data_IF_467035981565
#
_entry.id   IF_467035981565
#
_cell.length_a   1.000
_cell.length_b   1.000
_cell.length_c   1.000
_cell.angle_alpha   90.00
_cell.angle_beta   90.00
_cell.angle_gamma   90.00
#
_symmetry.space_group_name_H-M   'P 1'
#
loop_
_entity.id
_entity.type
_entity.pdbx_description
1 polymer ?
#
# COMPACT_ATOMS: atom_id res chain seq x y z
N UNK A 1 -12.61 2.37 37.89
CA UNK A 1 -11.68 3.35 36.07
C UNK A 1 -10.91 1.97 35.94
N UNK A 2 -11.65 1.05 34.73
CA UNK A 2 -11.11 0.11 34.28
C UNK A 2 -9.69 0.66 33.27
N UNK A 3 -8.66 0.90 33.50
CA UNK A 3 -7.46 0.93 32.55
C UNK A 3 -7.38 -0.33 31.57
N UNK A 4 -7.65 0.06 30.13
CA UNK A 4 -7.52 -0.50 29.13
C UNK A 4 -5.80 -0.77 29.09
N UNK A 5 -5.45 -1.95 29.05
CA UNK A 5 -3.87 -2.83 28.61
C UNK A 5 -4.09 -2.10 27.52
N UNK A 6 -3.04 -1.91 27.34
CA UNK A 6 -1.83 -1.76 25.58
C UNK A 6 -2.10 -3.08 25.06
N UNK A 7 -2.76 -3.22 24.02
CA UNK A 7 -3.19 -4.41 22.79
C UNK A 7 -1.94 -4.19 22.32
N UNK A 8 -1.22 -5.58 22.32
CA UNK A 8 -0.25 -5.92 21.60
C UNK A 8 0.35 -5.02 20.12
N UNK A 9 1.22 -5.11 19.70
CA UNK A 9 1.77 -3.70 18.72
C UNK A 9 1.43 -4.75 17.68
N UNK A 10 0.58 -4.06 16.67
CA UNK A 10 -0.15 -4.31 15.64
C UNK A 10 0.76 -3.96 14.57
N UNK A 11 1.68 -5.21 14.23
CA UNK A 11 2.39 -4.91 13.47
C UNK A 11 1.62 -4.35 12.07
N UNK A 12 2.45 -3.42 11.18
CA UNK A 12 1.42 -2.53 9.68
C UNK A 12 2.06 -4.10 8.91
N UNK A 13 1.03 -5.07 9.01
CA UNK A 13 1.18 -5.95 7.58
C UNK A 13 -0.16 -5.20 6.46
N UNK A 14 0.96 -5.28 4.81
CA UNK A 14 -0.03 -4.99 3.79
C UNK A 14 -1.44 -5.44 3.83
N UNK A 15 -2.33 -5.09 3.38
CA UNK A 15 -3.66 -5.82 2.71
C UNK A 15 -3.18 -6.79 2.31
N UNK A 16 -2.52 -7.30 1.30
CA UNK A 16 -1.89 -8.34 0.42
C UNK A 16 -1.22 -9.46 1.78
N UNK A 17 -0.64 -8.81 2.28
CA UNK A 17 -0.34 -9.63 3.91
C UNK A 17 -1.57 -10.66 4.62
N UNK A 18 -2.09 -9.64 4.83
CA UNK A 18 -3.64 -10.09 5.58
C UNK A 18 -4.28 -11.14 4.76
N UNK A 19 -4.40 -11.01 3.18
CA UNK A 19 -5.30 -11.99 2.23
C UNK A 19 -4.52 -13.38 2.39
N UNK A 20 -3.19 -13.08 2.41
CA UNK A 20 -2.23 -14.64 2.51
C UNK A 20 -2.37 -15.17 3.45
N UNK A 21 -2.60 -14.45 4.83
CA UNK A 21 -2.74 -15.20 5.75
C UNK A 21 -4.09 -15.54 6.61
N UNK A 22 -5.24 -14.91 5.57
CA UNK A 22 -6.57 -15.96 5.31
C UNK A 22 -6.50 -16.86 4.16
N UNK A 23 -5.71 -16.63 3.10
CA UNK A 23 -5.57 -18.07 2.54
C UNK A 23 -4.92 -18.42 2.75
N UNK A 24 -3.67 -19.08 4.25
CA UNK A 24 -3.18 -19.71 4.75
C UNK A 24 -4.08 -20.57 5.91
N UNK A 25 -5.21 -20.06 6.43
CA UNK A 25 -5.92 -20.50 7.31
C UNK A 25 -6.98 -21.34 6.28
N UNK A 26 -7.73 -20.95 5.13
CA UNK A 26 -8.15 -21.18 3.91
C UNK A 26 -7.72 -22.85 3.67
N UNK A 27 -6.48 -22.85 3.49
CA UNK A 27 -5.75 -24.14 3.50
C UNK A 27 -5.25 -25.07 4.38
N UNK A 28 -4.92 -24.69 5.64
CA UNK A 28 -5.19 -25.36 6.73
C UNK A 28 -6.82 -26.09 6.82
N UNK A 29 -7.82 -25.65 6.89
CA UNK A 29 -9.43 -25.83 6.72
C UNK A 29 -9.54 -27.12 5.57
N UNK A 30 -8.58 -26.90 4.29
CA UNK A 30 -8.45 -27.58 3.15
C UNK A 30 -8.05 -29.23 3.24
N UNK A 31 -6.91 -29.35 4.29
CA UNK A 31 -6.15 -30.21 4.75
C UNK A 31 -6.68 -30.54 5.92
N UNK A 32 -7.62 -30.21 6.40
CA UNK A 32 -7.97 -31.07 8.20
C UNK A 32 -7.12 -30.81 8.99
N UNK A 33 -6.88 -29.45 9.11
CA UNK A 33 -5.90 -29.24 10.13
C UNK A 33 -6.35 -28.22 11.38
N UNK A 34 -6.20 -27.98 12.33
CA UNK A 34 -6.79 -27.66 12.90
C UNK A 34 -5.81 -26.34 13.68
N UNK A 35 -4.69 -25.97 13.05
CA UNK A 35 -3.75 -24.68 13.37
C UNK A 35 -2.92 -24.44 12.10
N UNK A 36 -2.67 -23.50 11.66
CA UNK A 36 -1.58 -22.70 10.86
C UNK A 36 -0.33 -22.82 10.92
N UNK A 37 0.11 -23.62 10.07
CA UNK A 37 1.14 -24.10 10.18
C UNK A 37 2.01 -23.68 8.92
N UNK A 38 3.50 -23.43 8.95
CA UNK A 38 4.56 -22.59 7.59
C UNK A 38 4.07 -23.30 6.53
N UNK A 39 3.55 -24.36 6.25
CA UNK A 39 3.30 -25.21 4.73
C UNK A 39 1.91 -23.84 4.77
N UNK A 40 0.79 -24.24 5.58
CA UNK A 40 -0.03 -23.46 5.32
C UNK A 40 0.09 -22.20 4.54
N UNK A 41 1.14 -21.01 5.24
CA UNK A 41 1.61 -19.52 5.15
C UNK A 41 2.16 -19.48 3.43
N UNK A 42 2.90 -21.10 3.31
CA UNK A 42 3.79 -20.55 2.05
C UNK A 42 2.33 -20.94 1.05
N UNK A 43 1.64 -22.00 1.25
CA UNK A 43 0.56 -22.21 0.46
C UNK A 43 0.10 -20.94 0.09
N UNK A 44 -0.70 -20.25 1.07
CA UNK A 44 -1.18 -19.01 0.80
C UNK A 44 -0.38 -17.84 0.92
N UNK A 45 0.82 -17.81 -0.12
CA UNK A 45 1.68 -17.29 -0.68
C UNK A 45 1.24 -17.78 -2.26
N UNK A 46 1.96 -18.67 -2.26
CA UNK A 46 1.69 -19.52 -3.86
C UNK A 46 0.32 -18.89 -4.06
N UNK A 47 -1.13 -19.59 -3.46
CA UNK A 47 -2.50 -18.95 -3.84
C UNK A 47 -2.75 -17.48 -3.94
N UNK A 48 -1.92 -16.78 -3.69
CA UNK A 48 -2.62 -14.63 -3.81
C UNK A 48 -1.49 -14.82 -5.22
N UNK A 49 -0.83 -15.36 -5.38
CA UNK A 49 -0.96 -15.72 -7.24
C UNK A 49 0.31 -14.55 -7.52
N UNK A 50 0.44 -13.32 -6.84
CA UNK A 50 1.05 -12.47 -7.05
C UNK A 50 1.96 -11.72 -5.94
N UNK A 51 2.38 -10.43 -5.49
CA UNK A 51 3.65 -9.59 -4.79
C UNK A 51 4.85 -10.28 -5.03
N UNK A 52 5.86 -9.50 -4.62
CA UNK A 52 7.25 -9.64 -4.58
C UNK A 52 7.77 -11.30 -4.23
N UNK A 53 7.14 -11.16 -3.26
CA UNK A 53 7.40 -13.34 -2.41
C UNK A 53 7.18 -13.77 -4.18
N UNK A 54 6.25 -13.76 -4.91
CA UNK A 54 6.08 -14.45 -5.99
C UNK A 54 7.16 -14.91 -7.04
N UNK A 55 7.51 -13.31 -7.04
CA UNK A 55 8.00 -12.64 -8.26
C UNK A 55 9.57 -12.71 -8.17
N UNK A 56 9.80 -13.18 -6.38
CA UNK A 56 11.54 -13.56 -6.32
C UNK A 56 11.36 -14.82 -6.44
N UNK A 57 10.95 -15.96 -5.91
CA UNK A 57 9.97 -17.56 -6.29
C UNK A 57 10.77 -17.81 -7.90
N UNK A 58 9.79 -17.15 -8.95
CA UNK A 58 9.64 -17.60 -9.92
C UNK A 58 11.65 -16.84 -10.57
N UNK A 59 12.06 -16.20 -10.26
CA UNK A 59 13.21 -15.43 -10.70
C UNK A 59 14.51 -16.38 -10.04
N UNK A 60 14.09 -16.93 -9.23
CA UNK A 60 15.01 -17.86 -8.93
C UNK A 60 14.60 -19.01 -9.28
N UNK A 61 14.14 -19.10 -10.35
CA UNK A 61 13.73 -20.47 -10.98
C UNK A 61 12.95 -22.13 -9.97
N UNK A 62 11.80 -20.99 -9.03
CA UNK A 62 11.26 -22.12 -8.08
C UNK A 62 9.89 -22.08 -8.51
N UNK A 63 9.32 -22.74 -9.44
CA UNK A 63 7.99 -23.09 -10.03
C UNK A 63 7.32 -23.02 -8.51
N UNK A 64 6.07 -21.85 -9.11
CA UNK A 64 5.06 -22.25 -7.51
C UNK A 64 4.31 -23.52 -7.99
N UNK A 65 3.80 -24.02 -8.99
CA UNK A 65 2.90 -25.13 -9.13
C UNK A 65 3.61 -26.37 -8.67
N UNK A 66 4.95 -26.53 -8.74
CA UNK A 66 5.92 -27.79 -8.03
C UNK A 66 6.14 -27.29 -6.45
N UNK A 67 6.24 -26.36 -6.11
CA UNK A 67 6.27 -26.03 -4.39
C UNK A 67 4.94 -26.59 -4.28
N UNK A 68 4.15 -26.14 -4.67
CA UNK A 68 2.60 -26.30 -4.07
C UNK A 68 2.57 -28.22 -3.90
N UNK A 69 2.96 -28.75 -5.22
CA UNK A 69 2.83 -30.36 -5.25
C UNK A 69 3.76 -30.77 -3.89
N UNK A 70 4.64 -30.40 -4.11
CA UNK A 70 5.85 -30.92 -3.05
C UNK A 70 5.86 -31.13 -1.29
N UNK A 71 5.28 -29.33 -1.47
CA UNK A 71 4.50 -29.33 -0.04
C UNK A 71 3.20 -30.24 0.39
N UNK A 72 2.42 -30.17 -0.86
CA UNK A 72 0.97 -31.29 -0.59
C UNK A 72 1.20 -32.62 0.12
N UNK A 73 2.44 -33.46 -1.30
CA UNK A 73 3.33 -34.52 -1.09
C UNK A 73 3.72 -34.73 0.68
N UNK A 74 4.19 -33.61 0.84
CA UNK A 74 5.08 -33.99 2.54
C UNK A 74 4.21 -33.92 3.85
N UNK A 75 3.07 -33.24 3.45
CA UNK A 75 1.77 -32.68 4.92
C UNK A 75 1.10 -33.72 4.84
N UNK A 76 0.87 -34.62 5.79
CA UNK A 76 -0.13 -35.24 5.84
C UNK A 76 -1.62 -34.82 6.47
N UNK A 77 -2.53 -35.70 5.43
CA UNK A 77 -4.18 -35.11 6.21
C UNK A 77 -4.37 -34.97 7.20
N UNK A 78 -4.62 -33.78 7.94
CA UNK A 78 -5.25 -34.33 9.06
C UNK A 78 -6.68 -35.05 9.32
N UNK A 79 -7.40 -34.88 10.19
CA UNK A 79 -8.91 -35.91 10.68
C UNK A 79 -9.78 -35.02 10.61
N UNK A 80 -9.58 -33.52 11.45
CA UNK A 80 -10.88 -32.41 11.45
C UNK A 80 -11.48 -32.32 10.54
N UNK A 81 -12.83 -32.21 10.86
CA UNK A 81 -13.95 -31.55 10.24
C UNK A 81 -13.33 -30.08 9.58
N UNK A 82 -13.88 -30.25 8.26
CA UNK A 82 -13.49 -28.81 7.69
C UNK A 82 -14.37 -27.62 8.21
N UNK A 83 -13.78 -26.66 9.02
CA UNK A 83 -14.11 -25.77 9.75
C UNK A 83 -13.27 -24.09 8.81
N UNK A 84 -14.52 -23.76 8.07
CA UNK A 84 -14.17 -22.70 7.18
C UNK A 84 -14.26 -21.92 7.65
N UNK A 85 -13.36 -20.52 7.94
CA UNK A 85 -13.66 -19.60 8.87
C UNK A 85 -13.54 -19.41 10.50
N UNK A 86 -13.34 -20.57 10.76
CA UNK A 86 -13.03 -20.42 12.36
C UNK A 86 -11.73 -19.83 12.25
N UNK A 87 -11.34 -19.41 13.64
CA UNK A 87 -9.84 -18.71 14.10
C UNK A 87 -9.21 -19.51 14.20
N UNK A 88 -8.20 -20.13 13.59
CA UNK A 88 -7.53 -21.33 13.96
C UNK A 88 -6.43 -20.59 14.42
N UNK A 89 -5.61 -21.22 15.56
CA UNK A 89 -4.58 -20.82 16.42
C UNK A 89 -2.97 -20.83 15.41
N UNK A 90 -2.19 -20.08 15.40
CA UNK A 90 -0.80 -20.29 14.48
C UNK A 90 0.03 -21.48 14.86
N UNK A 91 0.76 -21.84 14.86
CA UNK A 91 1.29 -22.93 15.73
C UNK A 91 3.28 -21.96 16.11
N UNK A 92 3.67 -22.43 17.40
CA UNK A 92 4.92 -21.77 17.39
C UNK A 92 5.66 -21.36 16.40
N UNK A 93 6.00 -22.24 15.39
CA UNK A 93 6.79 -22.07 14.53
C UNK A 93 6.47 -20.47 13.11
N UNK A 94 5.13 -21.05 12.90
CA UNK A 94 4.07 -19.88 12.06
C UNK A 94 4.53 -18.43 13.03
N UNK A 95 4.16 -18.55 13.89
CA UNK A 95 4.25 -17.68 14.74
C UNK A 95 5.81 -16.67 14.89
N UNK A 96 6.46 -17.24 15.10
CA UNK A 96 8.40 -17.36 14.55
C UNK A 96 8.17 -16.53 13.16
N UNK A 97 8.03 -17.50 11.94
CA UNK A 97 7.65 -17.05 11.21
C UNK A 97 7.08 -15.38 11.11
N UNK A 98 5.91 -14.99 11.44
CA UNK A 98 5.61 -13.81 11.74
C UNK A 98 6.35 -12.43 11.96
N UNK A 99 7.31 -13.29 13.38
CA UNK A 99 8.16 -12.30 13.96
C UNK A 99 9.56 -11.60 13.36
N UNK A 100 10.10 -13.14 12.57
CA UNK A 100 11.01 -13.20 11.70
C UNK A 100 10.72 -12.40 10.25
N UNK A 101 9.72 -12.09 9.94
CA UNK A 101 9.18 -11.13 8.63
C UNK A 101 8.80 -10.15 9.16
N UNK A 102 8.98 -9.55 10.14
CA UNK A 102 8.95 -8.28 11.20
C UNK A 102 10.65 -7.39 10.98
N UNK A 103 10.69 -8.35 11.40
CA UNK A 103 12.56 -8.32 11.56
C UNK A 103 12.69 -7.90 10.52
N UNK A 104 12.89 -8.79 8.84
CA UNK A 104 13.43 -8.13 7.94
C UNK A 104 12.44 -6.86 7.70
N UNK A 105 11.39 -6.67 8.13
CA UNK A 105 10.80 -5.66 7.42
C UNK A 105 11.74 -4.49 8.28
N UNK A 106 12.01 -4.35 9.50
CA UNK A 106 12.84 -3.50 10.21
C UNK A 106 13.95 -3.59 9.66
N UNK A 107 15.13 -4.36 9.56
CA UNK A 107 16.13 -4.70 8.93
C UNK A 107 16.38 -4.06 7.98
N UNK A 108 15.38 -3.95 6.69
CA UNK A 108 15.57 -3.32 5.38
C UNK A 108 14.96 -2.07 5.82
N UNK A 109 14.29 -2.02 6.58
CA UNK A 109 13.66 -0.22 7.17
C UNK A 109 12.37 -0.19 6.64
N UNK A 110 11.65 -0.96 6.06
CA UNK A 110 10.52 -0.90 5.40
C UNK A 110 9.07 -0.58 6.43
N UNK A 111 7.75 0.37 6.08
CA UNK A 111 7.22 0.33 7.28
C UNK A 111 5.97 -0.34 7.24
N UNK A 112 5.83 -1.08 6.62
CA UNK A 112 4.92 -2.25 6.73
C UNK A 112 6.01 -3.63 5.88
N UNK A 113 5.01 -4.89 6.71
CA UNK A 113 5.22 -6.22 6.13
C UNK A 113 4.63 -6.64 5.06
N UNK A 114 5.26 -6.70 3.75
CA UNK A 114 4.76 -7.16 2.83
C UNK A 114 5.22 -8.52 2.50
N UNK A 115 4.90 -9.49 1.46
CA UNK A 115 4.78 -10.82 0.67
C UNK A 115 6.42 -11.63 1.34
N UNK A 116 7.44 -10.53 0.62
CA UNK A 116 9.11 -10.82 0.47
C UNK A 116 9.58 -10.99 2.10
N UNK A 117 8.80 -10.16 2.88
CA UNK A 117 9.18 -10.41 4.18
C UNK A 117 8.65 -11.16 4.56
N UNK A 118 7.76 -11.89 4.40
CA UNK A 118 6.90 -13.14 4.57
C UNK A 118 7.59 -14.29 4.43
N UNK A 119 8.53 -14.25 2.84
CA UNK A 119 9.24 -15.55 2.31
C UNK A 119 10.26 -15.40 3.03
N UNK A 120 11.05 -14.10 3.30
CA UNK A 120 12.68 -14.32 3.87
C UNK A 120 11.92 -14.89 5.55
N UNK A 121 11.04 -14.25 6.30
CA UNK A 121 10.54 -14.58 7.47
C UNK A 121 10.47 -16.78 7.26
N UNK A 122 9.55 -17.03 6.34
CA UNK A 122 10.03 -18.64 6.05
C UNK A 122 11.17 -19.29 5.96
N UNK A 123 12.14 -18.28 5.72
CA UNK A 123 13.27 -19.09 4.77
C UNK A 123 14.27 -19.01 5.95
N UNK A 124 14.28 -18.45 7.05
CA UNK A 124 14.44 -18.05 8.37
C UNK A 124 14.20 -18.88 9.44
N UNK A 125 13.21 -19.70 9.23
CA UNK A 125 12.66 -20.56 10.35
C UNK A 125 13.39 -21.92 10.11
N UNK A 126 14.20 -21.98 8.98
CA UNK A 126 14.77 -23.26 8.44
C UNK A 126 14.33 -24.65 8.34
N UNK A 127 12.87 -24.51 9.20
CA UNK A 127 12.16 -25.93 9.07
C UNK A 127 10.72 -25.96 8.61
N UNK A 128 10.23 -27.10 8.30
CA UNK A 128 8.76 -27.30 7.65
C UNK A 128 9.12 -26.74 6.26
N UNK A 129 8.57 -25.72 5.60
CA UNK A 129 8.08 -24.73 4.69
C UNK A 129 9.38 -24.23 4.11
N UNK A 130 10.32 -23.90 4.56
CA UNK A 130 11.71 -23.62 4.54
C UNK A 130 12.59 -24.67 4.05
N UNK A 131 12.60 -26.06 4.28
CA UNK A 131 12.94 -26.99 3.58
C UNK A 131 12.47 -27.41 2.14
N UNK A 132 11.27 -27.22 1.55
CA UNK A 132 10.48 -27.41 0.78
C UNK A 132 11.63 -26.04 -0.34
N UNK A 133 11.26 -24.86 -0.12
CA UNK A 133 12.20 -23.88 -0.37
C UNK A 133 13.60 -24.34 -0.74
N UNK A 134 14.55 -24.50 0.02
CA UNK A 134 15.73 -25.03 0.21
C UNK A 134 15.70 -25.85 -1.08
N UNK A 135 15.19 -27.14 -0.89
CA UNK A 135 15.30 -28.37 -1.76
C UNK A 135 14.71 -27.99 -3.19
N UNK A 136 13.97 -26.67 -3.38
CA UNK A 136 13.45 -26.11 -4.63
C UNK A 136 14.83 -25.26 -5.09
N UNK A 137 15.55 -24.73 -3.85
CA UNK A 137 16.95 -23.74 -5.05
C UNK A 137 17.01 -22.81 -4.16
N UNK A 138 15.63 -22.20 -3.62
CA UNK A 138 16.11 -20.88 -3.27
C UNK A 138 16.68 -20.80 -1.46
N UNK A 139 17.49 -20.13 -1.49
CA UNK A 139 18.16 -20.14 0.06
C UNK A 139 17.79 -18.55 0.47
N UNK A 140 17.79 -18.16 1.51
CA UNK A 140 17.58 -17.19 2.17
C UNK A 140 18.44 -16.09 1.96
N UNK A 141 19.40 -16.07 1.23
CA UNK A 141 21.04 -14.84 0.69
C UNK A 141 20.01 -14.63 -0.43
N UNK A 142 20.27 -15.58 -1.42
CA UNK A 142 19.57 -15.61 -2.67
C UNK A 142 17.99 -15.19 -2.80
N UNK A 143 16.98 -15.29 -1.63
CA UNK A 143 15.62 -14.60 -1.93
C UNK A 143 15.90 -13.18 -1.36
N UNK A 144 17.22 -12.60 -0.59
CA UNK A 144 17.12 -11.33 -0.29
C UNK A 144 17.79 -10.93 -0.89
N UNK A 145 18.86 -11.00 -1.95
CA UNK A 145 19.36 -10.55 -3.00
C UNK A 145 18.38 -10.15 -4.17
N UNK A 146 17.38 -11.33 -4.46
CA UNK A 146 16.86 -10.76 -5.58
C UNK A 146 15.70 -9.86 -4.91
N UNK A 147 14.91 -10.15 -3.37
CA UNK A 147 14.14 -9.37 -3.15
C UNK A 147 14.80 -7.47 -3.43
N UNK A 148 15.91 -7.07 -3.26
CA UNK A 148 16.64 -6.20 -2.95
C UNK A 148 16.52 -5.71 -4.55
N UNK A 149 16.98 -6.54 -5.40
CA UNK A 149 17.45 -6.36 -6.66
C UNK A 149 15.59 -6.09 -7.46
N UNK A 150 14.68 -7.07 -7.10
CA UNK A 150 13.25 -6.29 -7.66
C UNK A 150 13.06 -5.08 -6.92
N UNK A 151 13.26 -4.51 -5.60
CA UNK A 151 12.30 -3.44 -5.05
C UNK A 151 13.68 -2.14 -5.33
N UNK A 152 14.68 -2.25 -6.42
CA UNK A 152 16.22 -1.56 -6.79
C UNK A 152 15.44 -1.31 -8.20
N UNK A 153 14.84 -2.18 -8.70
CA UNK A 153 14.45 -2.25 -10.37
C UNK A 153 12.98 -1.39 -10.22
N UNK A 154 12.22 -1.72 -9.36
CA UNK A 154 11.02 -0.92 -9.30
C UNK A 154 11.63 0.69 -8.84
N UNK A 155 12.93 1.18 -9.25
CA UNK A 155 13.47 2.43 -8.97
C UNK A 155 13.85 2.94 -10.53
N UNK A 156 13.47 1.78 -11.51
CA UNK A 156 14.38 2.37 -13.07
C UNK A 156 12.99 2.88 -13.61
N UNK A 157 13.62 4.19 -14.07
CA UNK A 157 13.25 4.97 -15.31
C UNK A 157 12.86 6.04 -14.03
N UNK A 158 13.25 7.29 -13.83
CA UNK A 158 12.70 8.59 -12.93
C UNK A 158 11.69 8.93 -13.90
N UNK A 159 10.22 9.22 -13.78
CA UNK A 159 9.24 9.78 -14.11
C UNK A 159 9.85 11.05 -14.87
N UNK A 160 9.84 11.51 -16.27
CA UNK A 160 10.07 12.71 -16.77
C UNK A 160 9.35 13.88 -16.35
N UNK A 161 9.70 14.61 -15.76
CA UNK A 161 9.33 15.59 -14.87
C UNK A 161 9.73 15.13 -13.56
N UNK A 162 10.15 15.45 -12.22
CA UNK A 162 9.89 15.24 -10.93
C UNK A 162 9.09 16.32 -10.60
N UNK A 163 8.24 15.46 -10.02
CA UNK A 163 7.07 16.31 -8.90
C UNK A 163 8.20 16.30 -7.84
N UNK A 164 8.18 17.94 -7.79
CA UNK A 164 9.09 18.73 -6.41
C UNK A 164 8.01 18.87 -5.71
N UNK A 165 7.89 18.14 -4.26
CA UNK A 165 7.18 18.50 -3.49
C UNK A 165 8.09 19.75 -2.18
N UNK A 166 7.79 20.37 -1.51
CA UNK A 166 8.44 21.46 -0.78
C UNK A 166 7.37 21.51 0.46
N UNK A 167 8.58 21.65 1.00
CA UNK A 167 8.34 22.09 2.68
C UNK A 167 8.17 23.32 3.33
N UNK A 168 7.08 24.06 3.89
CA UNK A 168 6.88 24.94 4.03
C UNK A 168 6.54 24.79 5.99
N UNK A 169 7.76 25.24 6.07
CA UNK A 169 7.71 25.25 7.79
C UNK A 169 7.11 26.56 8.49
N UNK A 170 6.91 27.53 8.27
CA UNK A 170 5.55 28.73 8.03
C UNK A 170 4.17 28.15 8.31
N UNK A 171 4.11 27.06 7.25
CA UNK A 171 2.73 26.69 7.42
C UNK A 171 2.01 26.32 8.55
N UNK A 172 0.76 26.56 8.78
CA UNK A 172 0.05 25.71 10.18
C UNK A 172 -0.29 24.73 9.88
N UNK A 173 0.04 24.04 8.57
CA UNK A 173 -0.68 22.19 8.00
C UNK A 173 0.65 21.52 8.31
N UNK A 174 0.33 20.61 8.86
CA UNK A 174 1.37 19.60 9.04
C UNK A 174 1.76 18.94 8.09
N UNK A 175 3.35 18.86 8.50
CA UNK A 175 4.18 18.33 6.74
C UNK A 175 3.77 17.08 6.10
N UNK A 176 2.99 16.07 6.87
CA UNK A 176 1.97 15.21 5.81
C UNK A 176 0.68 15.80 5.32
N UNK A 177 0.51 16.68 5.88
CA UNK A 177 -1.21 17.79 4.90
C UNK A 177 -0.70 18.77 3.91
N UNK A 178 0.80 18.91 3.99
CA UNK A 178 1.60 19.81 2.95
C UNK A 178 1.68 18.78 1.94
N UNK A 179 2.26 17.49 2.06
CA UNK A 179 2.71 16.73 1.00
C UNK A 179 1.64 16.33 0.33
N UNK A 180 0.22 15.97 1.29
CA UNK A 180 -1.35 15.60 0.76
C UNK A 180 -1.71 16.58 -0.49
N UNK A 181 -1.75 17.80 0.10
CA UNK A 181 -2.44 19.08 -0.66
C UNK A 181 -1.57 19.07 -2.33
N UNK A 182 -0.21 19.26 -1.54
CA UNK A 182 0.86 19.16 -3.00
C UNK A 182 0.51 18.55 -4.21
N UNK A 183 0.06 17.12 -4.06
CA UNK A 183 0.12 16.11 -4.55
C UNK A 183 -1.44 15.91 -5.25
N UNK A 184 -2.51 16.75 -4.17
CA UNK A 184 -3.50 16.64 -4.79
C UNK A 184 -3.97 17.93 -5.83
N UNK A 185 -3.11 19.04 -5.26
CA UNK A 185 -3.13 20.36 -6.49
C UNK A 185 -2.30 19.77 -7.62
N UNK A 186 -1.17 18.70 -7.98
CA UNK A 186 -0.26 18.73 -8.74
C UNK A 186 -1.47 17.97 -9.99
N UNK A 187 -1.93 17.16 -9.29
CA UNK A 187 -3.01 16.44 -10.29
C UNK A 187 -4.52 16.67 -10.76
N UNK A 188 -4.89 17.63 -9.59
CA UNK A 188 -6.09 18.49 -10.77
C UNK A 188 -5.40 19.45 -11.26
N UNK A 189 -4.23 19.84 -11.27
CA UNK A 189 -3.87 21.06 -12.53
C UNK A 189 -3.22 19.94 -13.79
N UNK A 190 -3.53 18.77 -13.50
CA UNK A 190 -2.80 17.46 -14.63
C UNK A 190 -1.21 17.99 -14.81
N UNK A 191 -0.59 18.70 -13.65
CA UNK A 191 1.08 18.53 -13.61
C UNK A 191 1.60 16.94 -13.30
N UNK A 192 0.46 16.08 -12.46
CA UNK A 192 0.50 14.93 -12.09
C UNK A 192 -0.53 13.71 -12.97
N UNK A 193 -0.47 13.22 -14.17
CA UNK A 193 -1.15 12.58 -14.77
C UNK A 193 -1.33 11.44 -14.78
N UNK A 194 -2.47 10.64 -14.56
CA UNK A 194 -3.28 9.34 -14.47
C UNK A 194 -2.14 8.30 -15.05
N UNK A 195 -1.69 7.56 -13.58
CA UNK A 195 -0.62 6.07 -14.23
C UNK A 195 0.85 6.92 -13.86
N UNK A 196 0.95 8.18 -13.72
CA UNK A 196 2.31 8.53 -13.53
C UNK A 196 2.95 7.71 -11.52
N UNK A 197 4.07 7.76 -11.73
CA UNK A 197 4.64 7.29 -10.45
C UNK A 197 4.63 8.77 -9.46
N UNK A 198 4.74 8.14 -8.46
CA UNK A 198 4.75 9.18 -7.41
C UNK A 198 6.75 8.66 -6.88
N UNK A 199 7.45 9.38 -6.43
CA UNK A 199 8.73 9.20 -6.10
C UNK A 199 8.51 7.81 -4.39
N UNK A 200 9.37 6.83 -4.82
CA UNK A 200 9.41 5.93 -3.52
C UNK A 200 9.75 6.68 -2.23
N UNK A 201 8.92 6.44 -1.24
CA UNK A 201 8.77 7.21 0.23
C UNK A 201 9.84 7.35 0.91
N UNK A 202 11.22 6.37 0.98
CA UNK A 202 12.45 7.15 0.90
C UNK A 202 12.90 7.93 0.19
N UNK A 203 12.86 7.91 -0.97
CA UNK A 203 13.46 8.76 -2.19
C UNK A 203 13.09 10.05 -1.71
N UNK A 204 11.71 10.15 -1.17
CA UNK A 204 10.62 12.17 -0.73
C UNK A 204 11.19 11.97 -0.07
N UNK A 205 11.90 10.63 1.33
CA UNK A 205 11.72 11.30 2.67
C UNK A 205 13.04 11.81 2.20
N UNK A 206 14.14 11.06 1.74
CA UNK A 206 15.57 11.91 1.52
C UNK A 206 15.62 13.22 1.12
N UNK A 207 14.47 13.53 -0.04
CA UNK A 207 14.86 14.58 -0.57
C UNK A 207 14.55 16.31 0.03
N UNK A 208 13.43 15.40 0.75
CA UNK A 208 12.58 16.45 1.81
C UNK A 208 12.94 16.35 3.04
N UNK A 209 14.67 15.65 3.59
CA UNK A 209 15.09 15.56 5.27
C UNK A 209 13.71 15.51 5.87
N UNK A 210 12.82 14.06 5.88
CA UNK A 210 12.28 14.21 6.52
C UNK A 210 11.83 12.48 7.04
N UNK A 211 11.50 12.17 8.38
CA UNK A 211 10.92 10.93 8.38
C UNK A 211 10.09 10.52 7.58
N UNK A 212 10.39 9.35 6.92
CA UNK A 212 9.91 8.37 6.01
C UNK A 212 8.39 7.86 6.26
N UNK A 213 8.49 7.61 7.89
CA UNK A 213 7.07 7.41 8.35
C UNK A 213 6.16 8.45 7.96
N UNK A 214 6.36 9.86 7.67
CA UNK A 214 5.74 11.30 7.10
C UNK A 214 5.46 11.14 5.81
N UNK A 215 5.88 10.56 5.39
CA UNK A 215 5.50 10.47 3.67
C UNK A 215 4.84 8.95 3.48
N UNK A 216 5.13 8.20 4.01
CA UNK A 216 4.08 6.83 4.40
C UNK A 216 2.66 7.13 4.88
N UNK A 217 2.57 7.94 5.42
CA UNK A 217 0.62 8.45 6.18
C UNK A 217 0.59 9.07 5.02
N UNK A 218 1.23 10.53 4.53
CA UNK A 218 0.70 10.94 3.20
C UNK A 218 -0.13 10.31 2.31
N UNK A 219 0.92 8.99 1.47
CA UNK A 219 0.25 7.96 0.77
C UNK A 219 -0.53 7.63 0.98
N UNK A 220 -0.66 6.96 2.37
CA UNK A 220 -1.38 5.90 2.53
C UNK A 220 -3.04 7.09 2.59
N UNK A 221 -2.82 8.50 2.98
CA UNK A 221 -4.00 9.21 3.40
C UNK A 221 -4.36 9.75 1.53
N UNK A 222 -3.75 9.76 0.82
CA UNK A 222 -3.92 9.93 -1.09
C UNK A 222 -4.78 8.74 -1.41
N UNK A 223 -4.18 7.47 -0.91
CA UNK A 223 -4.87 6.52 -1.36
C UNK A 223 -6.33 6.10 -1.20
N UNK A 224 -6.41 6.27 0.41
CA UNK A 224 -8.10 6.54 1.18
C UNK A 224 -8.81 7.51 0.22
N UNK A 225 -8.14 8.71 -0.10
CA UNK A 225 -9.27 9.33 -0.76
C UNK A 225 -9.16 9.15 -2.22
N UNK A 226 -8.93 8.57 -2.99
CA UNK A 226 -8.55 7.02 -4.19
C UNK A 226 -7.63 7.87 -4.96
N UNK A 227 -6.66 9.57 -4.58
CA UNK A 227 -5.71 9.96 -5.45
C UNK A 227 -4.68 8.98 -6.05
N UNK A 228 -4.21 7.96 -5.57
CA UNK A 228 -2.99 7.30 -6.09
C UNK A 228 -3.76 5.90 -5.64
N UNK A 229 -2.62 5.16 -6.26
CA UNK A 229 -2.91 3.69 -6.09
C UNK A 229 -1.33 2.96 -5.92
N UNK A 230 -1.79 2.12 -4.43
CA UNK A 230 0.08 1.94 -4.34
C UNK A 230 -0.32 0.38 -4.32
N UNK A 231 0.71 -0.41 -5.80
CA UNK A 231 1.13 -1.89 -5.49
C UNK A 231 2.45 -2.05 -5.36
N UNK A 232 2.44 -2.66 -4.01
CA UNK A 232 4.16 -2.96 -3.53
C UNK A 232 4.89 -3.09 -4.46
N UNK A 233 5.42 -3.94 -5.24
CA UNK A 233 6.43 -4.25 -6.29
C UNK A 233 6.42 -2.93 -7.34
N UNK A 234 5.22 -2.11 -7.61
CA UNK A 234 5.16 -1.22 -8.66
C UNK A 234 5.27 0.41 -8.17
N UNK A 235 5.55 0.37 -6.87
CA UNK A 235 5.32 1.77 -6.65
C UNK A 235 3.69 2.08 -6.35
N UNK A 236 3.71 3.35 -6.16
CA UNK A 236 2.82 4.35 -5.75
C UNK A 236 2.33 5.02 -7.25
N UNK A 237 1.81 5.00 -7.76
CA UNK A 237 1.22 5.71 -9.23
C UNK A 237 -0.75 6.34 -8.83
N UNK A 238 -0.80 7.49 -9.64
CA UNK A 238 -1.69 8.38 -9.68
C UNK A 238 -3.06 7.46 -10.03
N UNK A 239 -4.04 7.58 -9.36
CA UNK A 239 -5.24 6.63 -9.75
C UNK A 239 -6.17 7.87 -11.33
N UNK A 240 -6.57 6.22 -11.95
CA UNK A 240 -6.74 6.81 -12.94
C UNK A 240 -8.62 7.01 -12.92
N UNK A 241 -9.18 8.33 -12.63
CA UNK A 241 -9.90 8.56 -12.22
C UNK A 241 -10.97 8.91 -13.71
N UNK A 242 -10.86 8.71 -14.61
CA UNK A 242 -11.33 9.25 -16.03
C UNK A 242 -12.55 8.34 -16.03
N UNK A 243 -12.86 7.38 -15.73
CA UNK A 243 -13.84 6.30 -15.81
C UNK A 243 -14.87 6.17 -14.28
N UNK A 244 -14.52 6.58 -13.49
CA UNK A 244 -15.19 7.00 -12.58
C UNK A 244 -16.28 8.18 -12.12
N UNK A 245 -15.47 9.62 -13.12
CA UNK A 245 -15.84 10.92 -12.69
C UNK A 245 -17.31 10.77 -13.56
N UNK A 246 -17.48 9.53 -14.08
CA UNK A 246 -19.10 9.78 -15.16
C UNK A 246 -20.10 9.57 -14.24
N UNK A 247 -19.89 9.06 -12.87
CA UNK A 247 -20.90 8.35 -11.94
C UNK A 247 -21.23 9.16 -10.81
N UNK A 248 -21.18 10.79 -10.44
CA UNK A 248 -21.11 11.25 -10.05
C UNK A 248 -20.78 12.43 -10.03
N UNK A 249 -22.12 13.17 -10.34
CA UNK A 249 -21.76 14.74 -10.71
C UNK A 249 -22.07 15.16 -9.20
N UNK A 250 -20.92 15.67 -9.30
CA UNK A 250 -20.95 16.70 -7.52
C UNK A 250 -22.61 17.06 -7.18
N UNK A 251 -23.69 17.10 -6.33
CA UNK A 251 -24.90 18.02 -5.80
C UNK A 251 -24.39 19.60 -5.66
N UNK A 252 -25.19 19.89 -6.08
CA UNK A 252 -24.78 21.82 -5.70
C UNK A 252 -24.82 21.97 -4.06
N UNK A 253 -25.79 21.53 -3.68
CA UNK A 253 -25.33 21.84 -1.86
C UNK A 253 -24.02 20.56 -1.33
N UNK A 254 -23.66 19.99 -1.91
CA UNK A 254 -22.14 19.66 -1.57
C UNK A 254 -21.30 20.27 -1.44
N UNK A 255 -21.16 21.30 -2.67
CA UNK A 255 -20.22 22.20 -3.21
C UNK A 255 -20.96 23.79 -2.36
N UNK A 256 -21.64 23.89 -1.86
CA UNK A 256 -21.91 24.74 -0.97
C UNK A 256 -21.22 24.88 0.72
N UNK A 257 -21.86 23.46 0.64
CA UNK A 257 -21.01 23.27 2.03
C UNK A 257 -19.68 22.94 2.69
N UNK A 258 -18.94 22.95 0.82
CA UNK A 258 -17.05 23.14 1.17
C UNK A 258 -16.72 24.52 1.20
N UNK A 259 -17.40 25.22 -0.03
CA UNK A 259 -17.34 26.63 0.05
C UNK A 259 -17.49 28.00 1.35
N UNK A 260 -18.43 27.15 2.19
CA UNK A 260 -19.13 27.92 2.96
C UNK A 260 -17.96 28.77 4.24
N UNK A 261 -17.07 27.56 4.44
CA UNK A 261 -15.90 28.07 5.44
C UNK A 261 -14.57 29.13 4.47
N UNK A 262 -14.96 29.17 3.51
CA UNK A 262 -14.18 29.66 2.43
C UNK A 262 -14.61 31.00 2.75
N UNK A 263 -15.93 31.23 2.39
CA UNK A 263 -16.97 32.56 2.53
C UNK A 263 -16.68 33.17 3.43
N UNK A 264 -16.43 32.52 4.57
CA UNK A 264 -16.83 33.02 6.30
C UNK A 264 -15.13 33.26 6.33
N UNK A 265 -14.19 32.76 6.23
CA UNK A 265 -13.10 33.27 6.41
C UNK A 265 -12.57 34.26 5.59
N UNK A 266 -12.91 34.31 4.18
CA UNK A 266 -12.83 35.75 3.22
C UNK A 266 -13.30 36.81 3.97
N UNK A 267 -14.76 36.92 4.18
CA UNK A 267 -15.79 37.99 5.76
C UNK A 267 -14.69 38.58 6.29
N UNK A 268 -14.50 37.47 7.28
CA UNK A 268 -13.21 37.65 8.17
C UNK A 268 -11.83 38.68 7.90
N UNK A 269 -11.46 38.52 6.57
CA UNK A 269 -10.60 38.90 5.87
C UNK A 269 -10.63 40.58 5.54
N UNK A 270 -12.08 40.56 5.27
CA UNK A 270 -12.74 41.80 4.96
C UNK A 270 -12.89 42.00 3.48
N UNK A 271 -12.56 41.03 2.76
CA UNK A 271 -13.25 40.56 1.52
C UNK A 271 -14.71 41.06 0.73
N UNK A 272 -14.74 41.50 -0.13
CA UNK A 272 -15.94 41.74 -0.98
C UNK A 272 -16.58 40.38 -1.93
N UNK A 273 -17.85 40.20 -2.17
CA UNK A 273 -17.87 39.09 -2.56
C UNK A 273 -17.84 38.69 -3.88
N UNK A 274 -17.11 40.25 -4.27
CA UNK A 274 -16.45 40.10 -6.30
C UNK A 274 -15.05 39.75 -5.90
N UNK A 275 -14.46 40.63 -4.65
CA UNK A 275 -13.39 39.99 -4.68
C UNK A 275 -12.82 38.56 -4.29
N UNK A 276 -13.89 37.99 -3.99
CA UNK A 276 -13.78 36.43 -3.59
C UNK A 276 -14.36 35.89 -4.62
N UNK A 277 -15.36 35.83 -5.37
CA UNK A 277 -15.90 35.44 -6.76
C UNK A 277 -14.20 35.36 -7.90
N UNK A 278 -13.39 37.08 -8.05
CA UNK A 278 -12.48 36.48 -8.56
C UNK A 278 -11.33 36.15 -8.28
N UNK A 279 -11.10 35.78 -7.00
CA UNK A 279 -10.22 34.88 -6.66
C UNK A 279 -10.70 33.58 -6.70
N UNK A 280 -11.19 33.25 -6.75
CA UNK A 280 -12.05 31.68 -6.90
C UNK A 280 -12.32 31.55 -8.45
N UNK A 281 -12.22 32.72 -9.42
CA UNK A 281 -12.37 32.27 -10.45
C UNK A 281 -10.91 32.05 -11.32
N UNK A 282 -10.22 33.05 -10.70
CA UNK A 282 -8.68 32.85 -11.17
C UNK A 282 -7.78 31.43 -10.77
N UNK A 283 -8.30 30.73 -9.64
CA UNK A 283 -7.73 29.71 -8.67
C UNK A 283 -8.47 28.59 -9.75
N UNK A 284 -9.11 28.84 -9.98
CA UNK A 284 -10.28 27.48 -11.04
C UNK A 284 -9.33 27.90 -12.37
N UNK A 285 -8.99 28.46 -13.46
CA UNK A 285 -8.36 28.57 -14.40
C UNK A 285 -7.23 27.00 -14.52
N UNK A 286 -6.26 27.23 -13.44
CA UNK A 286 -5.36 26.30 -13.48
C UNK A 286 -5.68 25.07 -13.28
N UNK A 287 -6.76 24.61 -12.66
CA UNK A 287 -7.49 23.70 -12.45
C UNK A 287 -8.53 22.74 -13.47
N UNK A 288 -9.29 23.93 -14.23
CA UNK A 288 -10.45 23.58 -14.81
C UNK A 288 -10.49 23.94 -16.40
N UNK A 289 -9.24 24.71 -16.42
CA UNK A 289 -8.91 25.39 -18.14
C UNK A 289 -8.98 24.42 -19.46
N UNK A 290 -8.46 23.35 -18.96
CA UNK A 290 -8.06 22.30 -20.23
C UNK A 290 -9.20 21.64 -21.06
N UNK A 291 -10.63 21.91 -20.03
CA UNK A 291 -11.84 21.11 -20.64
C UNK A 291 -13.01 21.89 -20.85
N UNK A 292 -13.75 22.30 -21.64
CA UNK A 292 -15.00 22.90 -22.00
C UNK A 292 -15.46 23.49 -21.16
N UNK A 293 -15.02 25.06 -21.02
CA UNK A 293 -15.69 26.24 -20.51
C UNK A 293 -17.03 26.48 -22.10
N UNK A 294 -18.12 25.29 -21.86
CA UNK A 294 -19.28 25.54 -22.17
C UNK A 294 -20.06 26.83 -21.54
N UNK A 295 -20.17 27.76 -21.70
CA UNK A 295 -20.75 28.39 -21.44
C UNK A 295 -22.42 28.06 -20.46
N UNK A 296 -22.45 28.27 -19.33
CA UNK A 296 -23.44 27.80 -18.75
C UNK A 296 -25.34 29.04 -18.79
N UNK A 297 -25.11 28.86 -20.18
CA UNK A 297 -27.17 29.68 -20.75
C UNK A 297 -27.58 29.87 -19.67
N UNK A 298 -27.75 31.02 -19.02
CA UNK A 298 -28.71 31.45 -17.92
C UNK A 298 -30.32 31.45 -18.92
N UNK A 299 -31.12 30.49 -18.19
CA UNK A 299 -32.55 30.49 -18.19
C UNK A 299 -32.92 30.80 -17.26
#
# INVERSE_FOLDING_TARGET
>A
MFRRKPGSGGHNFTDRVRRVLQMAREESARLHHEYVGTEHILLGLIRDGGGVALAVLTNLGADPGLLRRRIEETVERGRAEPQAGAELPYTSRAKLVLELAMSEARELNHPFVGTEHLLLGLLREEKGAARVLVAAGVTLEQARAETLRLLGEGEGEPPTTPFLVRIDDASDRSIYEQIVAQVQEAVATGTLRPGERLPPVRQLADQLDIAPGTVARAYGALERLGVVVTDGARGTRVADRSGSRSRQKARPESLVGLLRPVAVAAYHLGATAEELRGALEEAMRDIFGGGDTTPMSAA
#
